data_IF_275247818445
#
_entry.id   IF_275247818445
#
_cell.length_a   1.000
_cell.length_b   1.000
_cell.length_c   1.000
_cell.angle_alpha   90.00
_cell.angle_beta   90.00
_cell.angle_gamma   90.00
#
_symmetry.space_group_name_H-M   'P 1'
#
loop_
_entity.id
_entity.type
_entity.pdbx_description
1 polymer ?
#
# COMPACT_ATOMS: atom_id res chain seq x y z
N UNK A 1 -17.05 10.58 -34.12
CA UNK A 1 -16.40 11.02 -32.81
C UNK A 1 -15.85 10.65 -31.73
N UNK A 2 -14.90 9.09 -31.63
CA UNK A 2 -14.44 8.73 -30.86
C UNK A 2 -12.79 8.65 -30.37
N UNK A 3 -12.16 8.98 -31.61
CA UNK A 3 -10.91 8.80 -31.44
C UNK A 3 -9.86 9.84 -30.29
N UNK A 4 -10.65 11.10 -30.34
CA UNK A 4 -10.18 11.84 -29.13
C UNK A 4 -10.35 11.75 -27.64
N UNK A 5 -11.05 10.68 -26.94
CA UNK A 5 -10.76 10.66 -25.89
C UNK A 5 -9.58 9.32 -25.37
N UNK A 6 -9.13 8.64 -25.93
CA UNK A 6 -8.07 7.67 -26.25
C UNK A 6 -6.66 8.31 -26.43
N UNK A 7 -6.49 9.34 -26.32
CA UNK A 7 -5.52 10.14 -26.95
C UNK A 7 -4.77 11.02 -25.75
N UNK A 8 -6.08 11.18 -24.82
CA UNK A 8 -5.88 12.05 -23.59
C UNK A 8 -5.08 11.02 -22.39
N UNK A 9 -5.59 9.77 -22.43
CA UNK A 9 -5.40 8.78 -21.17
C UNK A 9 -4.07 8.44 -21.44
N UNK A 10 -3.20 8.21 -22.71
CA UNK A 10 -2.19 7.93 -22.84
C UNK A 10 -1.23 9.19 -22.63
N UNK A 11 -1.70 10.69 -22.53
CA UNK A 11 -0.24 11.35 -22.02
C UNK A 11 -0.34 11.65 -20.79
N UNK A 12 -1.30 11.08 -19.67
CA UNK A 12 -1.16 11.22 -18.21
C UNK A 12 -0.29 10.19 -17.96
N UNK A 13 0.24 8.86 -18.29
CA UNK A 13 0.95 8.34 -18.13
C UNK A 13 2.47 8.53 -18.38
N UNK A 14 2.98 8.86 -19.78
CA UNK A 14 4.16 9.33 -20.19
C UNK A 14 4.18 10.76 -19.66
N UNK A 15 4.21 11.28 -18.91
CA UNK A 15 4.59 12.77 -18.88
C UNK A 15 4.37 12.32 -17.27
N UNK A 16 3.69 11.56 -16.49
CA UNK A 16 4.37 11.11 -15.27
C UNK A 16 5.66 10.35 -15.17
N UNK A 17 6.13 9.61 -15.58
CA UNK A 17 7.43 9.29 -15.86
C UNK A 17 8.77 10.12 -16.31
N UNK A 18 8.16 10.78 -17.49
CA UNK A 18 8.87 12.25 -17.28
C UNK A 18 9.23 13.24 -16.58
N UNK A 19 8.74 13.64 -15.69
CA UNK A 19 8.62 14.20 -14.89
C UNK A 19 9.87 13.50 -13.02
N UNK A 20 8.92 12.09 -13.04
CA UNK A 20 10.29 11.86 -12.42
C UNK A 20 11.74 11.40 -13.10
N UNK A 21 11.74 11.24 -14.41
CA UNK A 21 12.98 11.05 -15.11
C UNK A 21 14.37 12.31 -14.71
N UNK A 22 13.65 13.07 -14.50
CA UNK A 22 14.35 14.47 -14.06
C UNK A 22 14.78 14.44 -12.59
N UNK A 23 14.53 13.94 -11.29
CA UNK A 23 14.52 14.26 -10.68
C UNK A 23 15.73 13.43 -9.66
N UNK A 24 15.89 14.36 -8.86
CA UNK A 24 17.73 13.53 -8.12
C UNK A 24 16.79 12.42 -7.84
N UNK A 25 16.19 11.21 -7.39
CA UNK A 25 15.95 10.46 -7.25
C UNK A 25 14.54 9.72 -7.48
N UNK A 26 14.69 9.78 -8.65
CA UNK A 26 13.96 9.03 -9.80
C UNK A 26 12.41 7.75 -9.65
N UNK A 27 13.47 6.75 -8.72
CA UNK A 27 12.78 5.58 -7.99
C UNK A 27 11.79 6.01 -6.93
N UNK A 28 12.68 7.32 -6.14
CA UNK A 28 11.75 7.33 -5.07
C UNK A 28 10.52 8.59 -5.08
N UNK A 29 10.24 9.25 -6.70
CA UNK A 29 9.36 10.22 -6.93
C UNK A 29 8.61 9.21 -7.78
N UNK A 30 8.96 8.07 -8.21
CA UNK A 30 7.90 6.90 -8.90
C UNK A 30 6.87 6.22 -7.29
N UNK A 31 7.68 5.67 -6.75
CA UNK A 31 7.15 4.93 -5.47
C UNK A 31 6.01 6.10 -4.79
N UNK A 32 6.58 7.63 -4.94
CA UNK A 32 5.62 8.47 -3.84
C UNK A 32 4.44 8.76 -4.87
N UNK A 33 4.84 8.68 -6.36
CA UNK A 33 3.87 8.80 -7.19
C UNK A 33 2.24 7.93 -7.56
N UNK A 34 2.99 6.78 -7.18
CA UNK A 34 1.89 5.58 -6.53
C UNK A 34 0.94 5.87 -5.52
N UNK A 35 1.57 6.39 -4.13
CA UNK A 35 0.83 6.84 -3.09
C UNK A 35 -0.04 7.91 -3.22
N UNK A 36 0.62 9.16 -4.25
CA UNK A 36 -0.31 10.05 -4.15
C UNK A 36 -1.59 9.97 -5.01
N UNK A 37 -1.39 9.28 -6.23
CA UNK A 37 -2.90 8.46 -6.93
C UNK A 37 -4.21 8.08 -5.72
N UNK A 38 -3.35 6.77 -5.03
CA UNK A 38 -3.68 6.18 -3.54
C UNK A 38 -4.62 6.73 -3.13
N UNK A 39 -4.05 8.67 -2.75
CA UNK A 39 -4.03 9.45 -1.44
C UNK A 39 -4.57 11.38 -1.94
N UNK A 40 -5.02 11.14 -3.13
CA UNK A 40 -5.43 11.92 -3.92
C UNK A 40 -6.55 12.88 -3.25
N UNK A 41 -7.91 12.28 -3.22
CA UNK A 41 -9.04 12.00 -2.37
C UNK A 41 -9.23 13.06 -1.20
N UNK A 42 -7.82 12.80 -0.20
CA UNK A 42 -7.81 13.44 1.11
C UNK A 42 -7.51 14.49 1.21
N UNK A 43 -8.10 15.34 2.57
CA UNK A 43 -7.46 16.68 2.43
C UNK A 43 -5.75 16.55 3.24
N UNK A 44 -5.09 17.55 3.47
CA UNK A 44 -3.59 17.71 3.95
C UNK A 44 -3.41 17.01 5.13
N UNK A 45 -4.48 17.15 6.22
CA UNK A 45 -3.68 16.21 7.18
C UNK A 45 -4.03 14.93 7.03
N UNK A 46 -5.20 14.41 6.07
CA UNK A 46 -5.39 13.25 5.99
C UNK A 46 -4.27 12.03 5.26
N UNK A 47 -4.09 12.96 3.97
CA UNK A 47 -2.93 12.40 3.13
C UNK A 47 -1.57 12.00 3.50
N UNK A 48 -0.90 12.89 4.71
CA UNK A 48 0.31 12.46 4.98
C UNK A 48 0.79 11.19 5.29
N UNK A 49 -0.74 10.89 6.49
CA UNK A 49 -0.77 9.36 7.03
C UNK A 49 -1.24 8.42 6.13
N UNK A 50 -1.89 8.57 5.05
CA UNK A 50 -2.38 7.52 3.84
C UNK A 50 -1.18 7.77 3.32
N UNK A 51 0.04 8.29 2.76
CA UNK A 51 1.26 8.63 2.14
C UNK A 51 2.21 7.46 2.92
N UNK A 52 2.22 7.38 4.07
CA UNK A 52 2.85 6.44 4.33
C UNK A 52 2.66 5.12 4.54
N UNK A 53 1.28 5.29 4.30
CA UNK A 53 0.90 3.55 4.04
C UNK A 53 0.93 3.29 2.46
N UNK A 54 0.51 3.89 1.87
CA UNK A 54 0.33 3.40 0.83
C UNK A 54 1.73 3.77 -0.08
N UNK A 55 3.05 4.17 0.36
CA UNK A 55 4.00 4.56 -0.91
C UNK A 55 4.90 3.38 0.11
N UNK A 56 5.11 2.49 -1.29
CA UNK A 56 6.71 1.53 -1.16
C UNK A 56 7.97 2.88 -0.46
N UNK A 57 8.67 1.59 0.47
CA UNK A 57 9.97 2.04 0.70
C UNK A 57 10.71 1.34 -0.22
N UNK A 58 11.79 2.17 -0.32
CA UNK A 58 12.99 1.38 -1.47
C UNK A 58 13.41 0.74 -1.24
N UNK A 59 13.65 0.00 0.05
CA UNK A 59 14.59 -0.98 0.58
C UNK A 59 13.27 -1.80 1.36
N UNK A 60 13.02 -2.42 0.39
CA UNK A 60 11.78 -3.31 1.20
C UNK A 60 12.47 -4.35 1.62
N UNK A 61 13.50 -4.85 1.80
CA UNK A 61 14.29 -5.83 2.48
C UNK A 61 14.52 -5.61 4.08
N UNK A 62 14.65 -3.93 3.99
CA UNK A 62 15.38 -3.77 5.54
C UNK A 62 13.80 -3.20 6.40
N UNK A 63 12.74 -3.62 5.68
CA UNK A 63 11.91 -3.29 6.44
C UNK A 63 11.37 -4.32 7.44
N UNK A 64 10.47 -4.38 8.65
CA UNK A 64 10.35 -5.60 9.32
C UNK A 64 9.08 -6.08 8.75
N UNK A 65 8.73 -5.72 7.58
CA UNK A 65 7.92 -6.49 6.98
C UNK A 65 7.71 -6.64 5.36
N UNK A 66 9.41 -7.06 4.81
CA UNK A 66 9.79 -7.05 3.64
C UNK A 66 8.48 -7.77 2.59
N UNK A 67 7.81 -8.91 3.48
CA UNK A 67 6.85 -9.68 2.42
C UNK A 67 5.65 -8.35 2.23
N UNK A 68 5.34 -7.73 3.13
CA UNK A 68 4.35 -6.68 2.81
C UNK A 68 4.62 -5.87 1.72
N UNK A 69 5.95 -4.93 2.31
CA UNK A 69 6.60 -3.70 1.43
C UNK A 69 6.50 -4.47 -0.37
N UNK A 70 6.92 -5.74 -0.20
CA UNK A 70 7.15 -6.48 -2.07
C UNK A 70 5.86 -6.33 -2.39
N UNK A 71 4.59 -6.76 -1.58
CA UNK A 71 3.32 -6.88 -1.84
C UNK A 71 2.84 -6.04 -2.61
N UNK A 72 3.08 -4.70 -1.33
CA UNK A 72 2.63 -3.42 -1.81
C UNK A 72 2.79 -2.60 -2.87
N UNK A 73 4.36 -2.89 -3.25
CA UNK A 73 4.84 -2.72 -4.99
C UNK A 73 4.11 -3.59 -6.12
N UNK A 74 3.80 -4.17 -5.96
CA UNK A 74 3.16 -5.48 -6.76
C UNK A 74 1.82 -4.65 -6.68
N UNK A 75 1.27 -4.46 -5.58
CA UNK A 75 -0.63 -4.17 -5.94
C UNK A 75 -0.23 -2.75 -6.17
N UNK A 76 0.35 -1.99 -5.99
CA UNK A 76 0.33 -0.81 -6.78
C UNK A 76 0.29 -0.47 -7.89
N UNK A 77 1.55 -1.54 -8.81
CA UNK A 77 1.44 -1.73 -10.22
C UNK A 77 -0.10 -2.17 -10.92
N UNK A 78 -0.24 -3.58 -10.10
CA UNK A 78 -1.66 -4.03 -10.61
C UNK A 78 -2.75 -2.91 -10.59
N UNK A 79 -3.06 -2.20 -9.90
CA UNK A 79 -4.24 -1.08 -9.24
C UNK A 79 -3.66 -0.39 -9.83
N UNK A 80 -3.18 -0.34 -10.95
CA UNK A 80 -3.09 1.23 -12.38
C UNK A 80 -3.97 1.03 -13.06
N UNK A 81 -4.99 2.36 -13.19
CA UNK A 81 -6.12 3.05 -13.47
C UNK A 81 -7.33 3.53 -12.60
N UNK A 82 -6.56 2.96 -11.60
CA UNK A 82 -7.84 3.56 -10.13
C UNK A 82 -6.78 4.39 -9.57
N UNK A 83 -7.80 5.13 -8.56
CA UNK A 83 -7.37 6.48 -8.18
C UNK A 83 -8.48 6.53 -6.89
N UNK A 84 -7.53 7.23 -5.49
CA UNK A 84 -8.31 7.59 -4.57
C UNK A 84 -8.64 6.41 -3.53
N UNK A 85 -10.00 6.32 -3.87
CA UNK A 85 -10.26 5.36 -2.56
C UNK A 85 -10.46 4.16 -3.43
N UNK A 86 -11.01 4.09 -4.41
CA UNK A 86 -10.79 3.10 -4.85
C UNK A 86 -10.31 2.02 -5.36
N UNK A 87 -8.55 3.00 -5.30
CA UNK A 87 -7.20 2.77 -5.55
C UNK A 87 -6.64 1.65 -3.87
N UNK A 88 -7.12 2.64 -3.43
CA UNK A 88 -6.82 1.83 -1.75
C UNK A 88 -7.25 0.26 -1.62
N UNK A 89 -8.72 0.90 -2.04
CA UNK A 89 -9.46 -0.60 -1.92
C UNK A 89 -8.46 -1.50 -2.62
N UNK A 90 -8.54 -1.65 -4.08
CA UNK A 90 -7.56 -2.21 -4.92
C UNK A 90 -6.44 -2.50 -4.09
N UNK A 91 -5.68 -1.99 -3.59
CA UNK A 91 -4.66 -2.18 -2.67
C UNK A 91 -4.54 -2.97 -1.63
N UNK A 92 -5.40 -2.70 -0.94
CA UNK A 92 -5.91 -3.60 0.43
C UNK A 92 -6.06 -4.85 0.28
N UNK A 93 -7.00 -4.72 -1.06
CA UNK A 93 -7.83 -6.72 -1.14
C UNK A 93 -6.12 -7.45 -1.85
N UNK A 94 -4.90 -7.03 -1.96
CA UNK A 94 -4.11 -8.24 -2.53
C UNK A 94 -2.87 -7.80 -1.55
N UNK A 95 -2.86 -6.68 -0.49
CA UNK A 95 -1.99 -6.79 0.71
C UNK A 95 -2.18 -8.00 1.42
N UNK A 96 -0.85 -9.28 1.84
CA UNK A 96 -1.11 -10.00 3.30
C UNK A 96 -1.33 -9.42 4.55
N UNK A 97 -1.87 -9.75 5.10
CA UNK A 97 -2.00 -9.61 6.70
C UNK A 97 -0.63 -9.54 6.99
N UNK A 98 -0.83 -8.12 8.16
CA UNK A 98 0.35 -7.19 8.59
C UNK A 98 0.95 -8.45 9.48
N UNK A 99 2.29 -8.37 9.29
CA UNK A 99 3.12 -8.97 10.15
C UNK A 99 3.11 -8.46 11.95
N UNK A 100 2.66 -9.22 12.93
CA UNK A 100 2.07 -8.41 14.15
C UNK A 100 3.89 -8.52 14.64
N UNK A 101 4.07 -7.27 15.11
CA UNK A 101 4.77 -6.86 15.88
C UNK A 101 4.87 -7.73 17.31
N UNK A 102 5.74 -7.05 18.20
CA UNK A 102 5.59 -7.02 20.16
C UNK A 102 4.55 -5.97 20.17
N UNK A 103 3.91 -5.43 19.69
CA UNK A 103 2.60 -3.75 19.61
C UNK A 103 1.67 -4.08 19.54
N UNK A 104 1.03 -4.85 20.56
CA UNK A 104 -0.28 -5.18 20.14
C UNK A 104 -1.50 -4.44 19.57
N UNK A 105 -1.26 -3.77 18.78
CA UNK A 105 -2.60 -2.56 18.27
C UNK A 105 -2.70 -2.88 17.09
N UNK A 106 -2.25 -3.74 16.01
CA UNK A 106 -3.03 -3.89 15.13
C UNK A 106 -2.56 -5.32 14.94
N UNK A 107 -3.64 -6.28 15.52
CA UNK A 107 -3.75 -7.77 15.38
C UNK A 107 -5.56 -7.99 15.37
N UNK A 108 -5.89 -8.78 14.57
CA UNK A 108 -6.48 -9.53 14.06
C UNK A 108 -6.86 -10.52 14.85
N UNK A 109 -7.69 -10.90 15.86
CA UNK A 109 -7.31 -12.37 16.64
C UNK A 109 -7.74 -13.62 15.93
N UNK A 110 -7.64 -13.62 14.79
CA UNK A 110 -7.85 -14.52 13.84
C UNK A 110 -7.19 -14.93 12.96
N UNK A 111 -6.00 -14.63 13.25
CA UNK A 111 -4.76 -14.74 12.10
C UNK A 111 -4.60 -16.22 11.96
N UNK A 112 -4.55 -17.37 11.35
CA UNK A 112 -3.48 -19.04 11.93
C UNK A 112 -2.95 -18.93 11.96
N UNK A 113 -1.79 -17.22 11.80
CA UNK A 113 -0.28 -17.92 12.36
C UNK A 113 0.12 -17.40 13.82
N UNK A 114 -1.15 -17.61 14.68
CA UNK A 114 -1.14 -17.34 16.03
C UNK A 114 -1.70 -18.80 16.55
N UNK A 115 -2.20 -19.53 15.36
CA UNK A 115 -3.43 -21.06 15.55
C UNK A 115 -1.41 -22.38 16.32
N UNK A 116 -0.79 -21.69 17.30
CA UNK A 116 -0.08 -22.71 17.85
C UNK A 116 0.66 -22.43 19.07
N UNK A 117 0.87 -22.72 19.89
CA UNK A 117 1.42 -22.49 20.99
C UNK A 117 2.15 -21.27 21.61
N UNK A 118 1.36 -20.59 22.32
CA UNK A 118 1.63 -19.22 22.99
C UNK A 118 2.78 -18.41 22.54
N UNK A 119 2.95 -18.36 21.77
CA UNK A 119 3.68 -16.74 21.43
C UNK A 119 3.29 -15.71 22.08
N UNK A 120 4.35 -15.08 22.36
CA UNK A 120 4.77 -13.88 23.28
C UNK A 120 4.38 -12.83 22.21
N UNK A 121 2.70 -12.09 22.20
CA UNK A 121 2.57 -10.96 21.58
C UNK A 121 1.14 -11.92 20.73
N UNK A 122 0.74 -12.65 20.55
CA UNK A 122 -0.58 -13.43 20.08
C UNK A 122 -1.66 -12.89 21.56
N UNK A 123 -2.89 -12.53 21.32
CA UNK A 123 -3.97 -12.66 22.99
C UNK A 123 -4.46 -13.81 22.67
N UNK A 124 -4.46 -13.98 23.97
CA UNK A 124 -4.64 -15.03 24.84
C UNK A 124 -6.19 -15.68 23.93
N UNK A 125 -6.34 -16.93 23.71
CA UNK A 125 -7.34 -17.35 22.83
C UNK A 125 -8.62 -17.33 23.93
N UNK A 126 -9.81 -16.65 23.52
CA UNK A 126 -10.72 -15.89 24.20
C UNK A 126 -11.75 -17.23 24.61
N UNK A 127 -11.69 -17.86 25.99
CA UNK A 127 -12.13 -18.76 26.18
C UNK A 127 -13.55 -18.48 26.15
N UNK A 128 -14.63 -18.45 24.91
CA UNK A 128 -15.35 -18.80 24.97
C UNK A 128 -16.04 -19.97 25.67
N UNK A 129 -16.19 -20.03 27.15
CA UNK A 129 -16.74 -20.75 27.80
C UNK A 129 -17.92 -20.43 28.91
N UNK A 130 -19.09 -21.01 28.61
CA UNK A 130 -20.55 -21.17 28.81
C UNK A 130 -21.08 -20.17 29.95
#
# INVERSE_FOLDING_TARGET
MGLLLAFAFNQAALAADEDCGRAIAPQRCLLYRQGLSACQDLDASRRRACLADYTPSLLCHRQRDAKRCVALVAAQTSCEGESGAARRRCVDERLPAPVCGRSRAECDPQDEACAGERRRGCPPPLLLGE
#
